data_IF_336464506079
#
_entry.id   IF_336464506079
#
_cell.length_a   1.000
_cell.length_b   1.000
_cell.length_c   1.000
_cell.angle_alpha   90.00
_cell.angle_beta   90.00
_cell.angle_gamma   90.00
#
_symmetry.space_group_name_H-M   'P 1'
#
loop_
_entity.id
_entity.type
_entity.pdbx_description
1 polymer ?
#
# COMPACT_ATOMS: atom_id res chain seq x y z
N UNK A 1 -5.27 0.47 18.65
CA UNK A 1 -5.54 -1.05 18.03
C UNK A 1 -5.25 -1.36 16.65
N UNK A 2 -4.55 -2.04 15.90
CA UNK A 2 -3.78 -2.42 14.85
C UNK A 2 -5.10 -3.12 13.92
N UNK A 3 -4.66 -2.59 12.80
CA UNK A 3 -6.08 -3.19 11.52
C UNK A 3 -6.36 -4.78 11.65
N UNK A 4 -5.38 -5.58 12.00
CA UNK A 4 -5.09 -6.99 12.53
C UNK A 4 -6.25 -7.55 13.62
N UNK A 5 -5.94 -6.57 14.67
CA UNK A 5 -6.54 -7.00 15.91
C UNK A 5 -7.90 -6.73 15.83
N UNK A 6 -8.32 -5.41 15.44
CA UNK A 6 -9.86 -4.99 14.88
C UNK A 6 -10.60 -6.74 14.31
N UNK A 7 -9.78 -6.82 13.02
CA UNK A 7 -9.94 -7.89 12.48
C UNK A 7 -10.35 -9.72 12.91
N UNK A 8 -9.07 -9.55 13.78
CA UNK A 8 -9.61 -10.98 14.29
C UNK A 8 -10.47 -11.32 15.71
N UNK A 9 -10.62 -10.14 16.49
CA UNK A 9 -11.56 -9.70 17.18
C UNK A 9 -13.06 -10.36 16.94
N UNK A 10 -13.05 -9.44 15.49
CA UNK A 10 -14.87 -9.69 14.42
C UNK A 10 -14.86 -11.30 13.92
N UNK A 11 -13.83 -11.60 13.70
CA UNK A 11 -13.73 -13.09 13.25
C UNK A 11 -13.98 -14.26 15.20
N UNK A 12 -13.33 -13.87 15.43
CA UNK A 12 -13.35 -14.35 16.95
C UNK A 12 -15.04 -14.48 17.04
N UNK A 13 -15.86 -13.41 17.31
CA UNK A 13 -17.31 -12.79 17.59
C UNK A 13 -18.22 -13.59 16.83
N UNK A 14 -17.48 -13.68 15.51
CA UNK A 14 -18.38 -14.33 14.53
C UNK A 14 -17.87 -16.08 14.85
N UNK A 15 -17.19 -16.64 14.33
CA UNK A 15 -17.12 -18.07 14.84
C UNK A 15 -17.77 -18.32 16.27
N UNK A 16 -17.30 -17.58 17.00
CA UNK A 16 -18.36 -17.78 18.47
C UNK A 16 -19.63 -18.03 18.66
N UNK A 17 -20.21 -16.43 17.58
CA UNK A 17 -21.45 -16.95 17.26
C UNK A 17 -22.33 -17.74 16.83
N UNK A 18 -21.73 -18.44 15.37
CA UNK A 18 -21.75 -19.62 14.38
C UNK A 18 -21.16 -20.85 15.32
N UNK A 19 -20.92 -21.05 16.28
CA UNK A 19 -20.73 -22.27 16.63
C UNK A 19 -21.19 -22.31 18.06
N UNK A 20 -22.34 -20.92 18.69
CA UNK A 20 -23.12 -21.40 19.63
C UNK A 20 -24.03 -21.60 18.57
N UNK A 21 -24.57 -21.74 17.54
CA UNK A 21 -25.81 -22.34 17.07
C UNK A 21 -26.44 -23.87 16.56
N UNK A 22 -27.45 -23.80 17.78
CA UNK A 22 -27.76 -25.65 17.42
C UNK A 22 -27.95 -26.03 15.82
N UNK A 23 -27.99 -25.33 15.03
CA UNK A 23 -27.87 -25.99 13.81
C UNK A 23 -26.07 -26.20 13.44
N UNK A 24 -25.46 -25.75 13.82
CA UNK A 24 -23.88 -26.28 13.48
C UNK A 24 -23.48 -27.04 14.20
N UNK A 25 -23.62 -28.41 13.56
CA UNK A 25 -22.55 -29.26 13.57
C UNK A 25 -20.92 -28.86 14.46
N UNK A 26 -20.64 -27.85 15.48
CA UNK A 26 -19.24 -27.61 16.20
C UNK A 26 -19.70 -28.03 17.16
N UNK A 27 -18.39 -28.28 18.09
CA UNK A 27 -17.98 -28.16 19.39
C UNK A 27 -17.49 -26.78 20.05
N UNK A 28 -17.84 -26.37 21.36
CA UNK A 28 -18.06 -25.08 21.98
C UNK A 28 -16.27 -25.13 21.92
N UNK A 29 -15.40 -26.05 22.22
CA UNK A 29 -14.07 -26.18 21.97
C UNK A 29 -13.17 -25.68 20.96
N UNK A 30 -13.71 -25.62 19.88
CA UNK A 30 -13.59 -25.62 18.05
C UNK A 30 -13.60 -23.99 17.99
N UNK A 31 -13.74 -23.19 19.26
CA UNK A 31 -13.88 -21.65 18.64
C UNK A 31 -12.10 -21.30 18.25
N UNK A 32 -11.53 -21.28 19.68
CA UNK A 32 -10.11 -20.95 19.02
C UNK A 32 -9.03 -21.30 17.91
N UNK A 33 -9.22 -22.84 17.66
CA UNK A 33 -8.64 -23.52 16.42
C UNK A 33 -9.22 -22.63 15.64
N UNK A 34 -10.15 -22.71 15.39
CA UNK A 34 -11.26 -22.58 14.19
C UNK A 34 -10.96 -21.11 13.83
N UNK A 35 -10.62 -20.08 15.09
CA UNK A 35 -10.88 -18.65 14.82
C UNK A 35 -9.20 -18.55 14.73
N UNK A 36 -8.08 -19.27 14.87
CA UNK A 36 -7.04 -18.50 14.89
C UNK A 36 -6.47 -19.52 13.04
N UNK A 37 -7.11 -20.45 12.70
CA UNK A 37 -7.15 -20.90 11.15
C UNK A 37 -7.44 -20.13 10.70
N UNK A 38 -8.61 -19.64 10.55
CA UNK A 38 -9.09 -18.35 9.60
C UNK A 38 -8.80 -16.93 9.99
N UNK A 39 -8.39 -16.90 11.09
CA UNK A 39 -7.26 -15.41 10.84
C UNK A 39 -6.00 -15.57 10.28
N UNK A 40 -5.46 -16.56 10.33
CA UNK A 40 -4.15 -17.30 9.90
C UNK A 40 -4.13 -16.95 8.16
N UNK A 41 -5.44 -17.63 7.93
CA UNK A 41 -5.53 -17.59 6.27
C UNK A 41 -5.88 -16.64 5.63
N UNK A 42 -6.96 -15.59 5.89
CA UNK A 42 -7.60 -14.69 5.48
C UNK A 42 -7.45 -13.14 6.04
N UNK A 43 -6.88 -12.91 7.46
CA UNK A 43 -6.11 -11.57 7.51
C UNK A 43 -5.44 -11.08 7.38
N UNK A 44 -4.33 -11.86 6.62
CA UNK A 44 -3.09 -10.82 5.62
C UNK A 44 -3.90 -10.65 4.38
N UNK A 45 -4.63 -11.37 3.77
CA UNK A 45 -5.40 -10.44 2.53
C UNK A 45 -6.62 -9.57 2.80
N UNK A 46 -7.14 -9.69 3.93
CA UNK A 46 -8.03 -8.57 3.96
C UNK A 46 -7.45 -7.21 3.95
N UNK A 47 -5.98 -7.84 4.89
CA UNK A 47 -5.36 -6.21 5.28
C UNK A 47 -4.69 -5.83 4.30
N UNK A 48 -4.45 -6.16 3.30
CA UNK A 48 -3.68 -5.89 1.71
C UNK A 48 -4.69 -5.44 0.99
N UNK A 49 -5.98 -6.47 1.06
CA UNK A 49 -7.20 -5.71 0.35
C UNK A 49 -7.55 -4.17 0.41
N UNK A 50 -7.50 -4.44 1.82
CA UNK A 50 -8.19 -2.88 1.86
C UNK A 50 -6.48 -1.73 2.47
N UNK A 51 -5.45 -2.31 2.55
CA UNK A 51 -4.69 -1.31 2.40
C UNK A 51 -4.37 -1.10 3.77
N UNK A 52 -4.42 -1.58 4.04
CA UNK A 52 -4.41 -1.24 6.31
C UNK A 52 -3.10 -1.91 6.80
N UNK A 53 -1.99 -2.17 5.77
CA UNK A 53 -0.92 -2.27 6.24
C UNK A 53 0.22 -1.62 6.76
N UNK A 54 1.59 -1.85 7.46
CA UNK A 54 2.23 -0.54 7.64
C UNK A 54 2.68 0.09 6.67
N UNK A 55 2.78 1.28 6.59
CA UNK A 55 3.89 2.30 5.57
C UNK A 55 4.73 1.68 4.33
N UNK A 56 5.53 0.56 5.75
CA UNK A 56 7.14 0.27 5.46
C UNK A 56 6.77 -0.81 4.66
N UNK A 57 5.70 -1.75 5.02
CA UNK A 57 5.19 -2.64 3.96
C UNK A 57 5.10 -2.98 2.69
N UNK A 58 4.25 -1.61 1.90
CA UNK A 58 3.95 -1.43 1.07
C UNK A 58 4.51 -1.13 0.32
N UNK A 59 4.56 -2.17 -0.84
CA UNK A 59 5.13 -1.95 -2.12
C UNK A 59 4.87 -0.69 -3.67
N UNK A 60 3.78 -0.06 -2.76
CA UNK A 60 2.89 0.87 -3.85
C UNK A 60 4.28 2.30 -2.90
N UNK A 61 3.90 2.13 -1.53
CA UNK A 61 5.04 3.68 -1.18
C UNK A 61 6.24 3.31 -1.25
N UNK A 62 6.56 2.34 -1.48
CA UNK A 62 8.16 2.21 -1.67
C UNK A 62 8.35 2.52 -3.56
N UNK A 63 7.53 2.46 -4.24
CA UNK A 63 7.22 2.75 -5.76
C UNK A 63 7.19 4.27 -6.01
N UNK A 64 6.21 4.60 -5.28
CA UNK A 64 5.88 6.57 -4.94
C UNK A 64 7.35 7.39 -4.59
N UNK A 65 8.09 6.88 -3.39
CA UNK A 65 8.93 7.29 -2.87
C UNK A 65 9.82 6.85 -3.88
N UNK A 66 10.35 6.58 -4.83
CA UNK A 66 11.58 6.15 -5.86
C UNK A 66 11.11 6.88 -6.81
N UNK A 67 9.23 7.24 -7.18
CA UNK A 67 9.20 8.38 -8.28
C UNK A 67 9.38 9.01 -8.00
N UNK A 68 8.80 9.60 -6.76
CA UNK A 68 9.59 11.09 -6.56
C UNK A 68 11.27 11.53 -6.12
N UNK A 69 11.73 10.24 -5.94
CA UNK A 69 13.24 10.44 -5.39
C UNK A 69 14.15 10.51 -6.69
N UNK A 70 13.92 9.64 -7.73
CA UNK A 70 14.73 9.74 -9.15
C UNK A 70 14.50 10.74 -9.89
N UNK A 71 13.81 11.62 -10.15
CA UNK A 71 13.82 13.00 -10.76
C UNK A 71 14.44 13.98 -9.78
N UNK A 72 14.58 13.63 -8.74
CA UNK A 72 15.31 14.39 -7.54
C UNK A 72 16.87 14.38 -7.86
N UNK A 73 17.15 13.36 -7.83
CA UNK A 73 18.64 12.72 -8.08
C UNK A 73 19.19 12.97 -9.23
N UNK A 74 18.42 13.05 -10.68
CA UNK A 74 18.84 13.44 -12.08
C UNK A 74 19.78 14.85 -11.90
N UNK A 75 19.12 15.64 -11.60
CA UNK A 75 19.49 17.23 -11.73
C UNK A 75 20.77 17.20 -11.01
N UNK A 76 20.65 16.71 -9.45
CA UNK A 76 21.82 16.93 -8.36
C UNK A 76 22.83 16.08 -9.20
N UNK A 77 22.77 15.16 -9.65
CA UNK A 77 24.05 14.53 -10.66
C UNK A 77 24.49 15.24 -11.39
N UNK A 78 23.31 15.88 -12.25
CA UNK A 78 23.89 16.85 -13.36
C UNK A 78 24.70 17.85 -13.42
N UNK A 79 24.36 18.47 -11.77
CA UNK A 79 25.19 19.50 -11.07
C UNK A 79 26.42 19.41 -10.84
N UNK A 80 26.84 17.81 -10.82
CA UNK A 80 28.56 17.46 -9.83
C UNK A 80 29.13 16.66 -11.78
N UNK A 81 28.60 16.73 -12.21
CA UNK A 81 29.67 16.37 -13.83
C UNK A 81 29.49 17.58 -14.46
N UNK A 82 29.13 18.27 -14.17
CA UNK A 82 29.30 20.17 -14.88
C UNK A 82 29.48 20.36 -16.06
N UNK A 83 27.81 19.77 -16.94
CA UNK A 83 27.55 20.35 -18.34
C UNK A 83 27.23 21.78 -18.48
N UNK A 84 27.42 22.63 -19.22
CA UNK A 84 27.33 23.55 -19.33
C UNK A 84 26.04 24.08 -20.57
N UNK A 85 25.52 25.53 -20.19
CA UNK A 85 24.32 25.52 -20.65
C UNK A 85 24.26 25.93 -22.05
N UNK A 86 24.06 25.96 -22.53
CA UNK A 86 22.96 26.64 -24.35
C UNK A 86 22.03 25.78 -24.98
N UNK A 87 21.14 26.36 -25.50
CA UNK A 87 19.48 25.81 -25.84
C UNK A 87 20.12 24.91 -27.40
N UNK A 88 20.35 23.94 -26.90
CA UNK A 88 20.64 23.00 -27.93
C UNK A 88 19.52 22.08 -27.94
N UNK A 89 19.74 20.62 -28.75
CA UNK A 89 18.68 19.98 -28.61
C UNK A 89 18.28 18.85 -26.90
N UNK A 90 20.13 19.21 -26.69
CA UNK A 90 19.79 18.79 -25.28
C UNK A 90 18.88 19.64 -24.25
N UNK A 91 18.24 20.51 -24.55
CA UNK A 91 17.85 21.27 -23.19
C UNK A 91 16.51 21.27 -23.60
N UNK A 92 15.86 20.50 -24.82
CA UNK A 92 14.46 20.38 -25.25
C UNK A 92 14.29 18.95 -24.09
N UNK A 93 14.99 18.17 -24.57
CA UNK A 93 16.15 17.00 -23.87
C UNK A 93 15.57 17.00 -22.14
N UNK A 94 16.06 18.29 -22.22
CA UNK A 94 16.07 18.53 -20.18
C UNK A 94 14.84 19.31 -20.29
N UNK A 95 13.89 19.50 -20.72
CA UNK A 95 12.40 20.61 -20.53
C UNK A 95 11.78 19.08 -20.17
N UNK A 96 11.79 18.00 -21.04
CA UNK A 96 10.85 16.92 -21.49
C UNK A 96 11.32 16.11 -20.00
N UNK A 97 12.40 15.95 -19.73
CA UNK A 97 13.07 15.19 -18.76
C UNK A 97 12.58 16.20 -17.73
N UNK A 98 12.71 16.83 -17.52
CA UNK A 98 11.97 17.83 -15.90
C UNK A 98 10.54 17.42 -15.74
N UNK A 99 9.48 17.57 -16.93
CA UNK A 99 8.31 17.47 -17.24
C UNK A 99 8.06 15.83 -17.11
N UNK A 100 8.92 15.10 -17.34
CA UNK A 100 8.47 13.82 -17.05
C UNK A 100 9.32 13.57 -15.20
N UNK A 101 10.52 14.43 -15.01
CA UNK A 101 10.60 14.68 -13.85
C UNK A 101 9.25 14.63 -12.57
N UNK A 102 8.85 16.20 -13.02
CA UNK A 102 7.35 16.33 -12.34
C UNK A 102 6.14 15.60 -12.34
N UNK A 103 5.89 14.75 -13.78
CA UNK A 103 4.65 14.51 -13.54
C UNK A 103 5.17 12.92 -13.04
N UNK A 104 6.19 12.33 -12.74
CA UNK A 104 6.46 11.02 -11.93
C UNK A 104 5.76 11.96 -10.10
N UNK A 105 6.67 12.76 -10.24
CA UNK A 105 6.45 12.74 -8.62
C UNK A 105 5.27 13.54 -7.96
N UNK A 106 4.57 14.02 -9.07
CA UNK A 106 3.01 14.46 -8.99
C UNK A 106 2.86 12.53 -8.79
N UNK A 107 2.78 12.41 -9.70
CA UNK A 107 2.11 10.76 -9.40
C UNK A 107 2.01 10.03 -8.52
N UNK A 108 3.59 10.05 -8.14
CA UNK A 108 4.17 9.45 -6.86
C UNK A 108 3.63 10.03 -5.64
N UNK A 109 3.23 11.27 -5.37
CA UNK A 109 2.51 11.83 -4.13
C UNK A 109 0.85 11.93 -4.68
N UNK A 110 0.16 11.77 -5.45
CA UNK A 110 -1.01 11.14 -5.85
C UNK A 110 -1.08 9.63 -5.65
N UNK A 111 -0.32 8.79 -5.75
CA UNK A 111 -0.35 7.65 -5.18
C UNK A 111 -0.02 7.05 -3.72
N UNK A 112 0.69 8.24 -3.15
CA UNK A 112 0.80 7.88 -1.73
C UNK A 112 -0.81 8.52 -0.47
N UNK A 113 -1.52 9.99 -1.36
CA UNK A 113 -2.38 10.28 -1.38
C UNK A 113 -3.63 9.33 -1.22
N UNK A 114 -3.51 8.69 -2.86
CA UNK A 114 -4.40 7.50 -3.01
C UNK A 114 -4.59 6.00 -1.96
N UNK A 115 -3.31 5.97 -1.48
CA UNK A 115 -3.25 4.88 -0.62
C UNK A 115 -3.80 4.98 0.65
N UNK A 116 -3.41 6.30 1.42
CA UNK A 116 -4.46 6.84 2.41
C UNK A 116 -5.82 7.10 2.60
N UNK A 117 -6.08 7.46 1.39
CA UNK A 117 -7.47 7.80 1.55
C UNK A 117 -8.32 6.91 0.80
N UNK A 118 -8.21 5.21 -0.19
CA UNK A 118 -8.86 4.46 -0.32
C UNK A 118 -8.39 3.66 0.51
N UNK A 119 -9.69 3.15 1.37
CA UNK A 119 -9.68 1.96 2.73
C UNK A 119 -11.10 1.06 2.25
N UNK A 120 -11.29 1.06 0.60
CA UNK A 120 -11.94 0.08 0.66
C UNK A 120 -11.57 -0.67 -1.03
N UNK A 121 -11.84 -2.09 -1.21
CA UNK A 121 -11.65 -2.14 -2.82
C UNK A 121 -12.33 -1.66 -3.93
N UNK A 122 -11.82 -1.32 -5.13
CA UNK A 122 -12.60 -1.26 -6.11
C UNK A 122 -13.78 -2.38 -6.59
N UNK A 123 -14.78 -1.71 -6.45
CA UNK A 123 -16.01 -2.63 -7.14
C UNK A 123 -16.96 -3.47 -5.98
N UNK A 124 -16.64 -2.84 -4.39
CA UNK A 124 -16.72 -3.39 -3.81
C UNK A 124 -18.09 -2.23 -2.96
#
# INVERSE_FOLDING_TARGET
MDARQKLENKIIGAVVSAVGNPAVPAQPGAVSPIAEAVTKKIAPEIIAATNNEPWWQSRVMWGSIVAIAAPIAAPLLSWVIGETVTISADEQANIAAALAAAGSAVGGLLAIYGRFRARKPIGE
#
